data_IF_052787355896
#
_entry.id   IF_052787355896
#
_cell.length_a   1.000
_cell.length_b   1.000
_cell.length_c   1.000
_cell.angle_alpha   90.00
_cell.angle_beta   90.00
_cell.angle_gamma   90.00
#
_symmetry.space_group_name_H-M   'P 1'
#
loop_
_entity.id
_entity.type
_entity.pdbx_description
1 polymer ?
#
# COMPACT_ATOMS: atom_id res chain seq x y z
N UNK A 1 -14.88 29.77 7.48
CA UNK A 1 -13.93 28.77 6.96
C UNK A 1 -14.70 27.17 6.42
N UNK A 2 -14.34 27.60 5.42
CA UNK A 2 -14.58 26.47 4.47
C UNK A 2 -13.93 25.27 4.60
N UNK A 3 -14.35 24.37 5.21
CA UNK A 3 -14.29 22.84 5.65
C UNK A 3 -14.00 22.29 4.11
N UNK A 4 -12.27 21.92 4.30
CA UNK A 4 -11.62 21.48 2.66
C UNK A 4 -11.60 19.59 3.38
N UNK A 5 -13.32 18.87 2.66
CA UNK A 5 -12.78 17.28 2.89
C UNK A 5 -11.85 17.20 2.03
N UNK A 6 -10.69 16.94 2.78
CA UNK A 6 -9.70 16.71 1.91
C UNK A 6 -9.80 15.12 1.36
N UNK A 7 -10.05 15.28 -0.22
CA UNK A 7 -10.79 14.09 -0.90
C UNK A 7 -9.74 13.10 -0.86
N UNK A 8 -10.13 11.92 0.24
CA UNK A 8 -8.99 10.85 0.34
C UNK A 8 -8.78 9.99 -0.86
N UNK A 9 -7.80 10.04 -0.95
CA UNK A 9 -6.82 9.40 -2.57
C UNK A 9 -7.37 7.54 -2.26
N UNK A 10 -8.13 6.82 -3.10
CA UNK A 10 -8.94 5.65 -3.26
C UNK A 10 -7.51 4.80 -4.17
N UNK A 11 -6.67 4.33 -3.80
CA UNK A 11 -6.06 3.49 -4.89
C UNK A 11 -6.05 2.39 -4.79
N UNK A 12 -6.27 1.20 -6.35
CA UNK A 12 -6.78 -0.08 -5.85
C UNK A 12 -5.21 -0.18 -7.08
N UNK A 13 -4.65 -1.37 -6.28
CA UNK A 13 -3.27 -1.67 -6.72
C UNK A 13 -3.56 -2.62 -7.54
N UNK A 14 -3.67 -3.80 -8.77
CA UNK A 14 -3.58 -4.74 -9.62
C UNK A 14 -2.79 -5.49 -9.47
N UNK A 15 -2.42 -6.72 -9.15
CA UNK A 15 -1.56 -7.80 -8.46
C UNK A 15 -0.65 -8.01 -7.09
N UNK A 16 -0.02 -9.02 -7.27
CA UNK A 16 -0.10 -9.09 -5.75
C UNK A 16 2.02 -9.57 -5.68
N UNK A 17 2.79 -9.13 -7.08
CA UNK A 17 4.10 -9.51 -6.81
C UNK A 17 5.11 -8.53 -5.43
N UNK A 18 6.15 -8.63 -5.94
CA UNK A 18 7.06 -7.66 -4.90
C UNK A 18 7.07 -6.14 -5.54
N UNK A 19 6.60 -5.78 -6.31
CA UNK A 19 6.30 -4.63 -7.22
C UNK A 19 5.32 -3.61 -6.57
N UNK A 20 3.99 -4.48 -6.49
CA UNK A 20 2.62 -4.42 -6.10
C UNK A 20 2.59 -3.97 -4.30
N UNK A 21 3.06 -4.63 -3.51
CA UNK A 21 3.35 -4.74 -2.23
C UNK A 21 4.81 -3.39 -2.02
N UNK A 22 5.73 -2.96 -2.58
CA UNK A 22 6.40 -2.13 -1.74
C UNK A 22 5.45 -1.10 -2.65
N UNK A 23 4.54 -0.79 -3.77
CA UNK A 23 4.36 0.16 -3.96
C UNK A 23 2.83 0.72 -3.17
N UNK A 24 2.27 -0.20 -2.85
CA UNK A 24 1.17 0.33 -1.94
C UNK A 24 1.72 0.60 -0.66
N UNK A 25 3.27 -0.04 0.20
CA UNK A 25 3.40 0.47 0.99
C UNK A 25 4.29 2.53 0.98
N UNK A 26 4.83 2.65 -0.45
CA UNK A 26 5.23 3.87 -0.69
C UNK A 26 3.40 4.73 -1.06
N UNK A 27 2.99 4.22 -1.70
CA UNK A 27 1.24 5.02 -1.78
C UNK A 27 1.01 5.12 -0.62
N UNK A 28 0.60 4.34 0.09
CA UNK A 28 0.30 4.39 1.65
C UNK A 28 0.75 5.39 2.83
N UNK A 29 2.31 6.10 2.51
CA UNK A 29 2.75 6.82 2.92
C UNK A 29 2.42 7.93 3.16
N UNK A 30 1.12 8.58 1.42
CA UNK A 30 1.01 9.84 1.56
C UNK A 30 -0.39 10.29 2.18
N UNK A 31 -0.37 11.37 3.30
CA UNK A 31 -1.55 11.23 4.11
C UNK A 31 -2.48 11.31 3.02
N UNK A 32 -4.10 11.15 3.00
CA UNK A 32 -5.19 10.94 2.83
C UNK A 32 -5.05 10.07 1.79
N UNK A 33 -4.29 8.59 1.24
CA UNK A 33 -4.34 7.92 0.55
C UNK A 33 -4.58 6.55 1.31
N UNK A 34 -5.95 5.84 1.12
CA UNK A 34 -6.43 4.10 1.24
C UNK A 34 -5.98 3.59 0.18
N UNK A 35 -5.47 2.58 0.54
CA UNK A 35 -4.21 1.82 -0.41
C UNK A 35 -4.96 0.40 -0.57
N UNK A 36 -5.57 -0.45 -1.49
CA UNK A 36 -5.73 -1.76 -1.19
C UNK A 36 -4.85 -2.26 -2.95
N UNK A 37 -4.78 -3.68 -2.18
CA UNK A 37 -3.85 -4.54 -2.91
C UNK A 37 -4.88 -5.37 -3.84
N UNK A 38 -4.38 -6.05 -5.31
CA UNK A 38 -5.56 -6.86 -5.38
C UNK A 38 -5.37 -8.37 -6.00
N UNK A 39 -4.78 -9.46 -5.21
CA UNK A 39 -4.60 -10.74 -5.41
C UNK A 39 -5.90 -11.26 -6.50
N UNK A 40 -5.20 -12.22 -7.47
CA UNK A 40 -6.37 -13.03 -7.96
C UNK A 40 -5.90 -14.78 -7.03
N UNK A 41 -4.60 -14.76 -6.47
CA UNK A 41 -4.65 -15.93 -5.54
C UNK A 41 -4.77 -15.31 -3.71
N UNK A 42 -6.27 -16.13 -3.83
CA UNK A 42 -6.51 -16.14 -2.29
C UNK A 42 -5.61 -16.45 -1.06
N UNK A 43 -4.51 -17.56 -1.38
CA UNK A 43 -3.57 -17.60 -0.66
C UNK A 43 -2.62 -16.51 -0.43
N UNK A 44 -2.19 -15.92 -1.16
CA UNK A 44 -1.21 -15.01 -0.94
C UNK A 44 -1.41 -13.57 -0.42
N UNK A 45 -3.04 -13.23 -0.45
CA UNK A 45 -3.87 -12.24 -0.08
C UNK A 45 -4.15 -12.80 1.56
N UNK A 46 -4.19 -14.09 1.59
CA UNK A 46 -4.48 -14.31 3.18
C UNK A 46 -3.56 -13.78 4.14
N UNK A 47 -2.28 -14.82 3.23
CA UNK A 47 -0.53 -14.41 4.20
C UNK A 47 -0.39 -13.29 4.34
N UNK A 48 -0.83 -12.46 2.99
CA UNK A 48 -0.30 -11.23 3.34
C UNK A 48 -0.77 -9.95 4.68
N UNK A 49 -2.56 -10.35 4.51
CA UNK A 49 -3.27 -9.20 5.37
C UNK A 49 -2.63 -10.23 6.53
N UNK A 50 -2.38 -11.48 7.23
CA UNK A 50 -1.90 -12.06 8.76
C UNK A 50 -0.60 -11.45 8.75
N UNK A 51 0.06 -11.43 7.67
CA UNK A 51 1.80 -10.47 8.24
C UNK A 51 1.73 -9.06 8.41
N UNK A 52 0.85 -8.30 7.94
CA UNK A 52 0.23 -7.13 7.97
C UNK A 52 -0.58 -6.74 9.26
N UNK A 53 -0.84 -7.61 9.95
CA UNK A 53 -1.66 -7.03 11.31
C UNK A 53 -0.59 -7.85 12.56
N UNK A 54 0.68 -8.02 11.98
CA UNK A 54 1.52 -8.64 13.36
C UNK A 54 2.63 -8.13 12.68
N UNK A 55 3.29 -7.30 11.89
CA UNK A 55 4.38 -6.51 11.21
C UNK A 55 3.95 -5.85 10.96
N UNK A 56 4.45 -4.46 10.62
CA UNK A 56 4.18 -2.80 10.01
C UNK A 56 5.55 -3.62 8.57
N UNK A 57 4.90 -3.12 7.05
CA UNK A 57 5.31 -2.79 6.08
C UNK A 57 6.49 -1.55 6.29
N UNK A 58 7.75 -2.44 5.97
CA UNK A 58 8.80 -1.06 5.57
C UNK A 58 9.38 -1.37 4.57
N UNK A 59 9.06 -0.19 3.27
CA UNK A 59 9.99 0.29 2.26
C UNK A 59 10.96 1.35 2.47
N UNK A 60 11.99 0.80 2.11
CA UNK A 60 13.38 1.55 2.25
C UNK A 60 13.75 1.33 0.75
N UNK A 61 14.26 2.61 0.52
CA UNK A 61 14.16 3.24 -1.40
C UNK A 61 15.13 3.61 -1.51
N UNK A 62 16.07 3.79 -2.20
CA UNK A 62 17.00 4.53 -2.15
C UNK A 62 17.73 5.31 -3.83
N UNK A 63 17.07 6.92 -3.72
CA UNK A 63 17.25 7.34 -4.37
C UNK A 63 18.53 7.53 -5.04
N UNK A 64 19.00 7.51 -6.64
CA UNK A 64 20.17 7.28 -7.14
C UNK A 64 21.15 6.48 -6.09
N UNK A 65 20.91 5.17 -5.53
CA UNK A 65 21.95 4.50 -5.28
C UNK A 65 22.51 5.13 -3.99
N UNK A 66 22.00 5.53 -3.45
CA UNK A 66 22.80 6.27 -1.89
C UNK A 66 21.57 5.80 -1.13
#
# INVERSE_FOLDING_TARGET
MSDMSSDTIKLLICGSGNGAHAFAGIASSLKGTDVRVLSLYQDEAERWNAAMQKTDLEVSFHRKGK
#
